data_IF_443822257897
#
_entry.id   IF_443822257897
#
_cell.length_a   1.000
_cell.length_b   1.000
_cell.length_c   1.000
_cell.angle_alpha   90.00
_cell.angle_beta   90.00
_cell.angle_gamma   90.00
#
_symmetry.space_group_name_H-M   'P 1'
#
loop_
_entity.id
_entity.type
_entity.pdbx_description
1 polymer ?
#
# COMPACT_ATOMS: atom_id res chain seq x y z
N UNK A 1 10.34 15.85 6.53
CA UNK A 1 9.67 14.83 5.39
C UNK A 1 8.03 14.72 5.89
N UNK A 2 7.22 15.00 5.00
CA UNK A 2 5.92 14.93 4.80
C UNK A 2 5.67 13.67 4.33
N UNK A 3 4.85 12.38 4.65
CA UNK A 3 4.64 11.55 4.26
C UNK A 3 3.00 10.83 3.91
N UNK A 4 2.94 10.72 2.55
CA UNK A 4 0.99 10.32 3.13
C UNK A 4 0.71 9.27 2.13
N UNK A 5 -0.25 8.64 2.82
CA UNK A 5 -1.12 7.24 2.15
C UNK A 5 -2.39 7.48 1.15
N UNK A 6 -3.02 6.63 0.47
CA UNK A 6 -4.16 7.11 -0.17
C UNK A 6 -4.31 5.70 -1.00
N UNK A 7 -5.54 4.99 -0.54
CA UNK A 7 -5.90 3.93 -1.29
C UNK A 7 -6.91 4.84 -2.74
N UNK A 8 -6.35 4.97 -3.74
CA UNK A 8 -7.07 5.70 -4.70
C UNK A 8 -8.20 4.94 -5.80
N UNK A 9 -8.29 3.67 -5.72
CA UNK A 9 -9.62 3.00 -5.91
C UNK A 9 -9.27 3.33 -7.65
N UNK A 10 -8.69 2.61 -8.36
CA UNK A 10 -8.44 3.00 -9.74
C UNK A 10 -7.93 3.81 -10.25
N UNK A 11 -5.87 3.98 -10.74
CA UNK A 11 -5.35 4.97 -10.92
C UNK A 11 -6.10 5.80 -11.94
N UNK A 12 -6.40 5.43 -13.07
CA UNK A 12 -6.84 5.69 -14.23
C UNK A 12 -7.82 6.67 -14.29
N UNK A 13 -8.90 6.32 -13.50
CA UNK A 13 -9.76 7.66 -13.36
C UNK A 13 -9.89 8.30 -12.36
N UNK A 14 -8.90 8.11 -11.50
CA UNK A 14 -8.68 9.49 -10.27
C UNK A 14 -7.40 10.09 -10.38
N UNK A 15 -6.50 9.74 -11.84
CA UNK A 15 -5.43 10.53 -12.08
C UNK A 15 -5.66 11.75 -12.15
N UNK A 16 -6.62 13.12 -12.35
CA UNK A 16 -6.79 14.17 -12.45
C UNK A 16 -6.91 14.42 -10.43
N UNK A 17 -7.81 14.03 -9.78
CA UNK A 17 -7.36 14.21 -8.37
C UNK A 17 -6.63 14.13 -7.91
N UNK A 18 -5.74 13.26 -8.22
CA UNK A 18 -4.28 13.03 -7.67
C UNK A 18 -3.70 13.97 -8.10
N UNK A 19 -3.23 14.27 -9.32
CA UNK A 19 -2.40 15.54 -9.66
C UNK A 19 -2.59 16.48 -9.16
N UNK A 20 -3.78 17.25 -9.04
CA UNK A 20 -4.34 18.32 -8.00
C UNK A 20 -3.59 18.14 -6.72
N UNK A 21 -3.99 16.95 -6.16
CA UNK A 21 -3.73 16.71 -4.72
C UNK A 21 -1.98 16.86 -4.64
N UNK A 22 -1.44 16.23 -5.12
CA UNK A 22 0.27 16.20 -5.44
C UNK A 22 0.41 17.82 -5.23
N UNK A 23 0.09 18.94 -6.17
CA UNK A 23 0.23 20.06 -6.36
C UNK A 23 -0.05 20.65 -5.50
N UNK A 24 -1.09 20.48 -4.35
CA UNK A 24 -1.70 20.97 -3.53
C UNK A 24 -0.54 20.65 -2.02
N UNK A 25 -1.06 19.50 -1.69
CA UNK A 25 -0.08 18.91 -0.65
C UNK A 25 0.82 18.68 -0.48
N UNK A 26 1.45 18.39 -1.92
CA UNK A 26 3.38 18.38 -2.23
C UNK A 26 3.62 17.50 -1.14
N UNK A 27 3.52 16.29 -0.32
CA UNK A 27 4.02 15.04 -0.03
C UNK A 27 5.26 14.71 -0.64
N UNK A 28 6.37 14.24 0.39
CA UNK A 28 7.52 14.29 0.08
C UNK A 28 7.92 12.75 -0.18
N UNK A 29 6.88 11.88 -0.22
CA UNK A 29 6.73 10.20 -0.36
C UNK A 29 4.95 10.01 -0.43
N UNK A 30 4.62 9.55 -1.32
CA UNK A 30 3.21 8.87 -1.38
C UNK A 30 3.12 7.56 -1.42
N UNK A 31 2.45 6.86 -0.59
CA UNK A 31 2.40 5.24 -0.87
C UNK A 31 0.48 5.45 -1.14
N UNK A 32 -0.03 4.48 -2.71
CA UNK A 32 -0.77 4.59 -3.24
C UNK A 32 -0.77 3.17 -3.50
N UNK A 33 -2.71 3.11 -3.71
CA UNK A 33 -3.17 1.27 -3.46
C UNK A 33 -4.65 1.50 -3.93
N UNK A 34 -4.38 0.31 -4.62
CA UNK A 34 -5.93 0.11 -5.33
C UNK A 34 -5.68 0.49 -6.60
N UNK A 35 -4.49 0.45 -7.43
CA UNK A 35 -3.91 1.20 -8.73
C UNK A 35 -5.42 0.59 -9.98
N UNK A 36 -5.18 -0.91 -9.53
CA UNK A 36 -6.28 -1.27 -10.56
C UNK A 36 -6.04 -1.35 -12.01
N UNK A 37 -5.03 -1.18 -12.34
CA UNK A 37 -4.07 -0.48 -14.08
C UNK A 37 -3.06 -2.08 -13.44
N UNK A 38 -2.73 -2.62 -15.24
CA UNK A 38 -1.88 -3.90 -15.44
C UNK A 38 -0.31 -2.74 -15.24
N UNK A 39 0.68 -3.52 -15.40
CA UNK A 39 2.13 -2.64 -14.95
C UNK A 39 2.35 -1.57 -15.85
N UNK A 40 1.55 -1.74 -17.35
CA UNK A 40 1.97 -1.18 -18.88
C UNK A 40 1.07 -0.12 -18.73
N UNK A 41 -0.05 0.20 -18.24
CA UNK A 41 -1.10 0.84 -18.24
C UNK A 41 -0.90 2.18 -16.89
N UNK A 42 0.24 2.24 -16.04
CA UNK A 42 0.13 2.93 -15.55
C UNK A 42 0.86 4.58 -15.54
N UNK A 43 -0.05 5.27 -15.12
CA UNK A 43 0.43 6.83 -15.97
C UNK A 43 1.54 7.63 -15.67
N UNK A 44 2.74 6.61 -15.19
CA UNK A 44 4.05 7.28 -14.81
C UNK A 44 4.57 8.64 -15.31
N UNK A 45 4.47 8.75 -16.77
CA UNK A 45 4.78 9.92 -17.29
C UNK A 45 4.20 11.54 -16.66
N UNK A 46 2.65 11.43 -16.75
CA UNK A 46 2.04 12.40 -15.30
C UNK A 46 2.65 12.64 -14.16
N UNK A 47 2.59 11.60 -13.75
CA UNK A 47 3.44 11.50 -12.02
C UNK A 47 4.81 12.20 -12.29
N UNK A 48 5.70 11.69 -13.37
CA UNK A 48 6.61 12.67 -13.37
C UNK A 48 6.98 13.80 -14.12
N UNK A 49 6.11 14.51 -14.78
CA UNK A 49 5.65 15.57 -15.04
C UNK A 49 5.12 16.47 -13.89
N UNK A 50 4.18 15.83 -13.06
CA UNK A 50 4.21 16.35 -11.67
C UNK A 50 5.22 16.64 -10.82
N UNK A 51 6.59 16.28 -11.08
CA UNK A 51 7.38 16.46 -10.17
C UNK A 51 7.83 14.99 -8.90
N UNK A 52 7.46 13.83 -9.61
CA UNK A 52 7.08 12.58 -8.59
C UNK A 52 7.91 11.84 -9.36
N UNK A 53 9.35 11.14 -8.86
CA UNK A 53 9.86 9.93 -9.35
C UNK A 53 9.06 9.03 -8.63
N UNK A 54 8.84 7.56 -9.12
CA UNK A 54 7.55 6.75 -9.11
C UNK A 54 8.02 5.15 -9.48
N UNK A 55 7.81 4.06 -8.39
CA UNK A 55 7.73 2.84 -8.78
C UNK A 55 6.18 2.20 -8.28
N UNK A 56 6.00 1.39 -8.97
CA UNK A 56 4.61 0.68 -9.09
C UNK A 56 4.87 -0.67 -9.14
N UNK A 57 4.04 -1.61 -8.35
CA UNK A 57 3.33 -2.87 -8.95
C UNK A 57 1.96 -2.52 -9.13
N UNK A 58 1.69 -3.15 -10.65
CA UNK A 58 0.38 -3.19 -10.98
C UNK A 58 -0.23 -4.36 -11.05
N UNK A 59 -1.62 -4.94 -11.06
CA UNK A 59 -2.32 -5.57 -11.51
C UNK A 59 -3.71 -5.45 -12.55
N UNK A 60 -4.26 -6.15 -13.08
CA UNK A 60 -5.64 -6.18 -13.96
C UNK A 60 -6.79 -6.09 -13.09
N UNK A 61 -7.37 -5.66 -12.92
CA UNK A 61 -9.03 -4.75 -12.61
C UNK A 61 -8.79 -4.93 -10.78
N UNK A 62 -7.68 -5.64 -10.24
CA UNK A 62 -7.91 -5.89 -8.70
C UNK A 62 -6.56 -5.00 -8.07
N UNK A 63 -6.30 -4.65 -6.91
CA UNK A 63 -4.80 -4.41 -6.09
C UNK A 63 -4.16 -3.49 -7.09
N UNK A 64 -2.60 -3.52 -6.50
CA UNK A 64 -1.73 -2.42 -7.04
C UNK A 64 -1.26 -1.31 -6.45
N UNK A 65 0.20 -1.48 -5.85
CA UNK A 65 0.51 -0.63 -5.56
C UNK A 65 1.81 0.71 -5.86
N UNK A 66 2.05 1.85 -5.42
CA UNK A 66 3.31 2.55 -5.84
C UNK A 66 3.89 3.31 -4.64
N UNK A 67 4.99 3.79 -5.02
CA UNK A 67 5.61 4.73 -4.16
C UNK A 67 6.22 5.75 -5.36
N UNK A 68 5.82 7.41 -4.56
CA UNK A 68 6.30 8.09 -5.26
C UNK A 68 6.94 8.99 -4.26
N UNK A 69 8.44 9.32 -4.92
CA UNK A 69 9.27 10.05 -4.29
C UNK A 69 8.94 11.87 -4.90
N UNK A 70 8.83 13.50 -4.54
CA UNK A 70 9.15 14.05 -4.99
C UNK A 70 10.47 14.54 -5.19
N UNK A 71 11.06 15.05 -6.22
CA UNK A 71 11.97 15.55 -6.74
C UNK A 71 13.39 14.35 -6.59
N UNK A 72 13.02 12.76 -6.35
CA UNK A 72 13.99 11.92 -6.36
C UNK A 72 13.25 10.69 -7.06
N UNK A 73 14.43 9.87 -7.06
CA UNK A 73 13.68 8.48 -7.38
C UNK A 73 13.43 7.15 -6.22
N UNK A 74 12.61 6.80 -6.35
CA UNK A 74 12.86 5.48 -4.91
C UNK A 74 13.16 4.20 -5.52
N UNK A 75 14.44 4.38 -4.28
CA UNK A 75 15.02 2.81 -4.37
C UNK A 75 14.52 2.02 -4.56
N UNK A 76 14.18 1.20 -5.35
CA UNK A 76 13.53 -0.65 -5.20
C UNK A 76 14.16 -1.02 -3.97
N UNK A 77 13.58 -2.09 -3.50
CA UNK A 77 14.17 -2.88 -2.52
C UNK A 77 13.29 -4.80 -3.12
N UNK A 78 12.06 -3.85 -3.06
CA UNK A 78 11.08 -5.42 -3.27
C UNK A 78 10.07 -5.32 -3.86
N UNK A 79 9.06 -6.12 -4.67
CA UNK A 79 7.45 -5.80 -4.91
C UNK A 79 7.07 -7.30 -4.37
N UNK A 80 7.52 -7.82 -2.80
CA UNK A 80 6.65 -9.38 -2.31
C UNK A 80 7.09 -9.15 -1.23
N UNK A 81 6.00 -9.29 -0.34
CA UNK A 81 6.06 -9.58 1.31
C UNK A 81 7.34 -10.98 1.51
N UNK A 82 8.42 -11.50 1.76
CA UNK A 82 8.70 -12.56 1.87
C UNK A 82 8.14 -13.98 2.68
N UNK A 83 7.90 -15.14 2.61
CA UNK A 83 7.50 -15.79 3.27
C UNK A 83 6.67 -17.05 2.75
N UNK A 84 6.17 -16.14 1.00
CA UNK A 84 5.54 -17.07 0.37
C UNK A 84 5.76 -16.58 -1.15
N UNK A 85 6.10 -17.95 -1.89
CA UNK A 85 6.76 -17.25 -3.67
C UNK A 85 5.32 -17.59 -4.42
N UNK A 86 4.36 -18.19 -3.97
CA UNK A 86 3.57 -18.47 -4.70
C UNK A 86 2.41 -17.45 -4.27
N UNK A 87 2.31 -16.29 -3.50
CA UNK A 87 1.08 -14.99 -3.74
C UNK A 87 2.06 -14.18 -4.91
N UNK A 88 1.53 -14.11 -6.18
CA UNK A 88 2.25 -13.58 -6.62
C UNK A 88 1.19 -11.71 -7.21
N UNK A 89 -0.02 -11.20 -6.20
CA UNK A 89 -0.47 -10.55 -5.70
C UNK A 89 0.27 -9.08 -5.34
N UNK A 90 -0.10 -8.09 -6.26
CA UNK A 90 0.61 -6.77 -6.16
C UNK A 90 -0.43 -6.36 -5.27
N UNK A 91 0.58 -6.18 -3.86
CA UNK A 91 -0.16 -5.51 -2.80
C UNK A 91 0.69 -5.07 -1.24
N UNK A 92 1.93 -5.10 -2.11
CA UNK A 92 3.27 -4.80 -1.52
C UNK A 92 4.49 -4.22 -2.33
N UNK A 93 5.31 -3.16 -1.88
CA UNK A 93 6.45 -2.87 -2.89
C UNK A 93 7.38 -2.05 -1.70
N UNK A 94 8.55 -2.01 -1.55
CA UNK A 94 9.26 -1.49 -0.44
C UNK A 94 10.78 -0.78 -1.47
N UNK A 95 11.12 0.09 -0.74
CA UNK A 95 12.03 1.36 -1.37
C UNK A 95 12.57 2.02 -0.72
N UNK A 96 13.90 2.66 -0.73
CA UNK A 96 14.80 3.64 0.14
C UNK A 96 14.38 4.65 -0.62
N UNK A 97 13.65 5.97 0.27
CA UNK A 97 13.71 7.61 -0.40
C UNK A 97 14.13 8.02 0.63
N UNK A 98 15.06 9.23 0.65
CA UNK A 98 15.83 9.86 1.38
C UNK A 98 16.13 9.34 2.85
N UNK A 99 16.70 8.12 2.39
CA UNK A 99 17.25 7.24 3.59
C UNK A 99 16.35 6.46 4.45
N UNK A 100 15.06 6.64 4.10
CA UNK A 100 14.24 6.00 4.73
C UNK A 100 13.54 4.85 4.38
N UNK A 101 13.44 3.73 4.47
CA UNK A 101 13.12 2.60 4.12
C UNK A 101 11.34 2.64 4.16
N UNK A 102 10.49 2.83 3.05
CA UNK A 102 9.07 2.77 2.67
C UNK A 102 8.55 1.54 2.43
N UNK A 103 7.96 0.61 2.91
CA UNK A 103 6.92 -0.10 2.51
C UNK A 103 5.54 0.37 2.41
N UNK A 104 5.12 0.48 1.32
CA UNK A 104 3.81 0.23 0.52
C UNK A 104 2.74 -0.61 0.43
N UNK A 105 1.60 -0.85 1.09
CA UNK A 105 0.67 -2.15 1.77
C UNK A 105 -0.93 -2.02 1.04
N UNK A 106 -1.18 -2.68 0.15
CA UNK A 106 -2.64 -3.03 0.51
C UNK A 106 -2.96 -4.32 0.70
N UNK A 107 -3.29 -4.67 2.52
CA UNK A 107 -3.84 -5.72 3.04
C UNK A 107 -4.90 -6.50 2.34
N UNK A 108 -4.73 -7.52 2.28
CA UNK A 108 -5.97 -8.54 2.10
C UNK A 108 -7.32 -8.15 2.57
N UNK A 109 -8.52 -7.54 1.83
CA UNK A 109 -9.61 -7.03 2.78
C UNK A 109 -10.24 -8.52 3.44
N UNK A 110 -10.53 -9.85 3.23
CA UNK A 110 -10.49 -10.77 3.97
C UNK A 110 -12.14 -11.31 4.22
N UNK A 111 -13.47 -10.66 3.35
CA UNK A 111 -14.81 -11.08 3.57
C UNK A 111 -15.13 -12.55 2.54
N UNK A 112 -15.57 -12.90 2.78
CA UNK A 112 -16.34 -13.24 3.88
C UNK A 112 -15.64 -13.95 5.38
N UNK A 113 -15.67 -13.89 6.17
CA UNK A 113 -15.58 -14.42 7.70
C UNK A 113 -16.34 -15.02 8.57
N UNK A 114 -15.91 -16.23 8.52
CA UNK A 114 -14.64 -17.21 8.24
C UNK A 114 -14.69 -17.66 6.59
N UNK A 115 -13.20 -18.03 6.27
CA UNK A 115 -13.34 -18.23 5.10
C UNK A 115 -11.60 -18.41 4.14
N UNK A 116 -11.71 -18.78 3.16
CA UNK A 116 -10.13 -19.00 2.48
C UNK A 116 -9.69 -17.61 2.11
N UNK A 117 -10.65 -16.75 2.26
CA UNK A 117 -10.08 -15.55 2.23
C UNK A 117 -9.32 -14.78 3.28
N UNK A 118 -9.95 -15.40 3.81
CA UNK A 118 -9.96 -14.33 5.45
C UNK A 118 -9.02 -15.03 5.97
N UNK A 119 -8.83 -16.55 5.38
CA UNK A 119 -7.24 -17.43 5.68
C UNK A 119 -5.98 -16.68 5.38
N UNK A 120 -6.26 -16.31 4.02
CA UNK A 120 -5.24 -15.54 3.18
C UNK A 120 -4.90 -14.34 3.75
N UNK A 121 -5.78 -13.49 4.81
CA UNK A 121 -5.66 -12.40 4.90
C UNK A 121 -5.05 -12.50 6.56
N UNK A 122 -5.09 -13.63 7.12
CA UNK A 122 -4.18 -14.16 8.48
C UNK A 122 -3.03 -14.21 8.06
N UNK A 123 -2.59 -15.33 7.43
CA UNK A 123 -1.20 -15.71 7.02
C UNK A 123 -1.14 -14.58 6.08
N UNK A 124 -1.22 -13.56 5.19
CA UNK A 124 -0.63 -12.42 4.41
C UNK A 124 -0.09 -11.62 5.71
N UNK A 125 -0.92 -11.23 6.93
CA UNK A 125 -0.71 -10.32 8.27
C UNK A 125 0.49 -11.38 9.14
N UNK A 126 0.69 -12.28 8.98
CA UNK A 126 1.49 -13.19 10.10
C UNK A 126 2.69 -12.83 9.06
N UNK A 127 3.37 -13.24 7.52
CA UNK A 127 3.87 -12.73 6.81
C UNK A 127 4.78 -10.97 7.00
N UNK A 128 3.86 -10.06 7.11
CA UNK A 128 4.17 -8.68 6.91
C UNK A 128 4.79 -8.62 8.72
N UNK A 129 4.15 -9.52 9.67
CA UNK A 129 4.65 -9.09 11.18
C UNK A 129 5.99 -9.55 11.13
N UNK A 130 6.22 -10.42 10.03
CA UNK A 130 7.69 -11.13 10.56
C UNK A 130 8.47 -9.96 9.84
N UNK A 131 8.32 -10.01 8.45
CA UNK A 131 8.93 -8.78 7.77
C UNK A 131 9.28 -7.86 8.78
N UNK A 132 8.10 -7.11 9.25
CA UNK A 132 8.31 -5.79 10.04
C UNK A 132 9.18 -6.12 11.28
N UNK A 133 9.31 -6.99 11.84
CA UNK A 133 10.30 -7.57 12.91
C UNK A 133 11.99 -7.23 12.34
N UNK A 134 11.88 -7.70 11.01
CA UNK A 134 13.25 -7.60 10.46
C UNK A 134 13.79 -6.02 10.32
N UNK A 135 12.62 -5.64 9.95
CA UNK A 135 12.84 -4.16 9.48
C UNK A 135 13.23 -3.53 10.56
N UNK A 136 12.43 -3.51 11.82
CA UNK A 136 13.14 -3.02 13.14
C UNK A 136 13.93 -3.31 13.56
N UNK A 137 14.90 -4.33 13.35
CA UNK A 137 15.75 -5.03 13.79
C UNK A 137 17.00 -4.53 12.88
N UNK A 138 16.92 -3.98 11.82
CA UNK A 138 18.06 -3.48 11.01
C UNK A 138 18.62 -2.01 11.59
N UNK A 139 18.10 -1.49 12.46
CA UNK A 139 18.50 -0.29 12.55
C UNK A 139 18.00 1.06 12.00
N UNK A 140 17.77 0.38 10.36
CA UNK A 140 17.00 1.80 9.58
C UNK A 140 16.19 2.60 10.15
N UNK A 141 16.00 3.32 9.83
CA UNK A 141 14.58 4.49 10.14
C UNK A 141 13.59 3.54 8.68
N UNK A 142 12.07 3.49 9.21
CA UNK A 142 11.69 2.22 8.39
C UNK A 142 10.05 3.12 8.81
N UNK A 143 9.22 2.89 7.73
CA UNK A 143 7.43 3.73 7.98
C UNK A 143 6.77 2.11 6.80
N UNK A 144 6.09 1.79 7.14
CA UNK A 144 5.41 0.85 6.46
C UNK A 144 3.69 1.25 6.52
N UNK A 145 2.96 2.13 5.37
CA UNK A 145 1.89 2.30 4.96
C UNK A 145 1.01 2.22 4.15
N UNK A 146 0.39 2.34 4.26
CA UNK A 146 -0.68 1.45 3.65
C UNK A 146 -2.44 1.77 3.97
N UNK A 147 -3.16 1.04 2.87
CA UNK A 147 -4.46 0.34 3.53
C UNK A 147 -3.89 -0.76 4.19
N UNK A 148 -4.18 -1.31 5.46
CA UNK A 148 -4.50 -2.23 6.22
C UNK A 148 -5.69 -2.89 6.63
N UNK A 149 -6.66 -3.13 5.76
CA UNK A 149 -7.99 -3.14 6.03
C UNK A 149 -8.22 -3.37 7.42
N UNK A 150 -7.76 -3.23 8.18
CA UNK A 150 -8.10 -3.68 10.24
C UNK A 150 -8.79 -2.42 10.61
N UNK A 151 -9.64 -2.68 11.05
CA UNK A 151 -10.46 -1.88 12.33
C UNK A 151 -9.83 -2.05 13.38
N UNK A 152 -8.89 -1.25 14.11
CA UNK A 152 -8.14 -1.62 15.30
C UNK A 152 -8.88 -2.03 16.54
N UNK A 153 -10.08 -0.54 16.51
CA UNK A 153 -10.79 -0.74 18.19
C UNK A 153 -11.75 -0.32 17.30
N UNK A 154 -13.58 0.10 18.21
CA UNK A 154 -14.36 0.04 18.36
C UNK A 154 -14.27 1.83 17.66
N UNK A 155 -13.68 2.56 18.30
CA UNK A 155 -13.30 4.26 18.04
C UNK A 155 -13.51 4.46 16.68
N UNK A 156 -12.39 3.42 16.04
CA UNK A 156 -11.98 3.78 14.46
C UNK A 156 -13.49 3.34 13.44
N UNK A 157 -14.76 2.78 14.15
CA UNK A 157 -15.97 2.73 13.25
C UNK A 157 -16.92 3.12 13.79
N UNK A 158 -17.80 4.01 12.45
CA UNK A 158 -19.09 4.67 13.09
C UNK A 158 -20.48 3.78 13.95
N UNK A 159 -20.32 2.97 13.67
CA UNK A 159 -20.95 2.22 14.55
C UNK A 159 -20.81 -0.11 14.62
N UNK A 160 -20.18 -0.08 15.73
CA UNK A 160 -19.27 -1.15 16.04
C UNK A 160 -20.21 -2.59 15.36
N UNK A 161 -21.02 -2.36 16.26
CA UNK A 161 -22.20 -3.86 16.13
C UNK A 161 -22.12 -3.78 15.23
N UNK A 162 -22.08 -3.45 13.64
CA UNK A 162 -22.66 -3.93 12.40
C UNK A 162 -21.29 -4.66 11.72
N UNK A 163 -20.28 -4.47 12.34
CA UNK A 163 -18.75 -4.83 12.22
C UNK A 163 -18.35 -6.22 12.74
N UNK A 164 -18.83 -6.86 13.52
CA UNK A 164 -18.43 -8.10 14.37
C UNK A 164 -18.18 -9.27 13.53
N UNK A 165 -19.03 -9.22 11.95
CA UNK A 165 -18.85 -10.07 11.62
C UNK A 165 -17.82 -10.06 10.31
N UNK A 166 -17.75 -8.92 10.10
CA UNK A 166 -16.21 -8.35 9.16
C UNK A 166 -15.18 -8.99 9.43
N UNK A 167 -14.51 -9.17 8.58
CA UNK A 167 -13.33 -9.35 8.41
C UNK A 167 -12.17 -8.43 8.56
N UNK A 168 -12.88 -6.78 9.25
CA UNK A 168 -11.79 -5.96 9.18
C UNK A 168 -11.80 -5.85 10.31
N UNK A 169 -12.88 -6.46 11.74
CA UNK A 169 -13.10 -6.35 12.72
C UNK A 169 -12.53 -7.50 13.83
N UNK A 170 -11.69 -8.35 12.98
CA UNK A 170 -11.43 -9.82 13.98
C UNK A 170 -10.10 -10.06 13.84
N UNK A 171 -9.47 -9.00 13.53
CA UNK A 171 -8.03 -9.07 13.47
C UNK A 171 -7.29 -7.88 14.41
#
# INVERSE_FOLDING_TARGET
MRVATYNVNGISARLPNLLRWLAEAAPDVVCLQELKAPQEKFPDAAIRDAGYGVIWHGQKSWNGVAILARNSEPLEIRRALPGDADDVNSRYIEATVNGVVIGCLYLPNGNPAPGPKFDYKLRWLDRLIAHAAELVSSGSPVLLAGDYNVIPTERDVYKPERWVDDALFRV
#
